data_IF_645566734848
#
_entry.id   IF_645566734848
#
_cell.length_a   1.000
_cell.length_b   1.000
_cell.length_c   1.000
_cell.angle_alpha   90.00
_cell.angle_beta   90.00
_cell.angle_gamma   90.00
#
_symmetry.space_group_name_H-M   'P 1'
#
loop_
_entity.id
_entity.type
_entity.pdbx_description
1 polymer ?
#
# COMPACT_ATOMS: atom_id res chain seq x y z
N UNK A 1 -30.71 -13.70 14.48
CA UNK A 1 -29.99 -14.52 15.15
C UNK A 1 -29.05 -14.02 15.61
N UNK A 2 -28.83 -13.99 16.95
CA UNK A 2 -27.34 -13.13 17.63
C UNK A 2 -26.53 -13.76 16.93
N UNK A 3 -25.81 -13.49 16.68
CA UNK A 3 -24.23 -13.58 16.72
C UNK A 3 -23.18 -13.70 17.82
N UNK A 4 -22.61 -14.66 18.65
CA UNK A 4 -21.52 -14.57 19.38
C UNK A 4 -21.14 -14.01 19.28
N UNK A 5 -20.68 -12.80 20.42
CA UNK A 5 -19.30 -11.99 20.37
C UNK A 5 -18.25 -12.71 20.23
N UNK A 6 -17.25 -12.39 19.11
CA UNK A 6 -16.26 -13.10 18.91
C UNK A 6 -15.04 -12.51 20.34
N UNK A 7 -14.39 -13.27 20.94
CA UNK A 7 -13.57 -12.79 22.14
C UNK A 7 -12.63 -12.10 21.38
N UNK A 8 -12.23 -11.03 21.76
CA UNK A 8 -11.22 -10.26 21.82
C UNK A 8 -9.79 -10.62 22.34
N UNK A 9 -8.46 -11.04 21.59
CA UNK A 9 -7.67 -11.48 21.85
C UNK A 9 -7.30 -10.72 22.95
N UNK A 10 -6.76 -11.02 24.14
CA UNK A 10 -6.01 -10.16 25.53
C UNK A 10 -5.01 -9.07 25.16
N UNK A 11 -4.26 -9.43 24.19
CA UNK A 11 -3.27 -8.10 23.62
C UNK A 11 -3.61 -7.40 22.70
N UNK A 12 -4.25 -7.89 21.67
CA UNK A 12 -5.46 -6.72 20.81
C UNK A 12 -6.43 -5.72 22.02
N UNK A 13 -6.87 -6.58 22.70
CA UNK A 13 -7.74 -5.92 23.93
C UNK A 13 -7.31 -4.79 24.25
N UNK A 14 -5.68 -4.97 25.06
CA UNK A 14 -5.21 -4.21 25.62
C UNK A 14 -4.65 -3.03 24.73
N UNK A 15 -4.09 -3.05 23.40
CA UNK A 15 -3.53 -2.17 22.70
C UNK A 15 -4.69 -1.03 22.17
N UNK A 16 -5.78 -1.66 21.80
CA UNK A 16 -7.25 -0.90 21.48
C UNK A 16 -7.04 -0.16 23.06
N UNK A 17 -7.53 -0.62 24.24
CA UNK A 17 -7.73 0.33 24.96
C UNK A 17 -6.71 1.62 25.37
N UNK A 18 -5.24 1.28 25.46
CA UNK A 18 -3.92 2.05 25.22
C UNK A 18 -4.30 3.31 24.07
N UNK A 19 -4.36 3.01 22.90
CA UNK A 19 -4.95 4.03 22.40
C UNK A 19 -5.86 4.58 22.20
N UNK A 20 -6.85 3.99 22.35
CA UNK A 20 -8.13 4.74 23.00
C UNK A 20 -7.93 6.51 24.18
N UNK A 21 -7.00 5.45 24.80
CA UNK A 21 -7.28 6.60 26.60
C UNK A 21 -6.03 7.69 25.56
N UNK A 22 -5.03 7.43 24.68
CA UNK A 22 -4.27 8.49 24.82
C UNK A 22 -4.92 9.11 23.66
N UNK A 23 -6.17 8.78 23.19
CA UNK A 23 -6.81 9.73 22.04
C UNK A 23 -6.32 9.65 20.77
N UNK A 24 -5.73 8.18 20.27
CA UNK A 24 -5.03 8.06 19.05
C UNK A 24 -6.37 6.97 18.28
N UNK A 25 -6.29 6.64 17.12
CA UNK A 25 -6.88 5.38 16.39
C UNK A 25 -5.84 4.68 16.67
N UNK A 26 -6.69 3.00 17.03
CA UNK A 26 -5.56 2.57 17.04
C UNK A 26 -5.33 1.51 15.82
N UNK A 27 -4.15 0.68 16.22
CA UNK A 27 -3.34 -0.09 14.89
C UNK A 27 -4.49 -1.04 14.42
N UNK A 28 -5.00 -1.77 15.35
CA UNK A 28 -5.56 -2.99 15.68
C UNK A 28 -6.87 -3.41 16.20
N UNK A 29 -8.10 -3.91 15.73
CA UNK A 29 -9.11 -4.16 15.97
C UNK A 29 -9.73 -2.64 16.00
N UNK A 30 -10.03 -2.21 14.73
CA UNK A 30 -10.59 -0.82 14.81
C UNK A 30 -12.45 -1.95 14.39
N UNK A 31 -12.54 -2.49 14.06
CA UNK A 31 -13.53 -3.47 13.95
C UNK A 31 -14.47 -3.67 14.65
N UNK A 32 -13.90 -3.10 16.24
CA UNK A 32 -14.58 -3.79 17.47
C UNK A 32 -15.31 -2.66 18.13
N UNK A 33 -14.27 -1.39 17.33
CA UNK A 33 -15.06 -0.09 17.60
C UNK A 33 -16.30 0.91 16.99
N UNK A 34 -16.59 0.11 15.97
CA UNK A 34 -16.94 0.77 14.59
C UNK A 34 -18.73 1.42 15.38
N UNK A 35 -18.47 2.83 15.49
CA UNK A 35 -19.57 3.92 15.53
C UNK A 35 -19.97 3.89 14.34
N UNK A 36 -21.28 4.10 14.36
CA UNK A 36 -22.15 4.45 13.03
C UNK A 36 -21.76 4.88 11.58
N UNK A 37 -21.27 4.32 10.70
CA UNK A 37 -21.06 4.97 9.50
C UNK A 37 -21.53 3.27 8.56
N UNK A 38 -22.58 2.30 8.69
CA UNK A 38 -22.48 1.24 7.73
C UNK A 38 -22.98 1.84 6.32
N UNK A 39 -23.71 2.52 5.87
CA UNK A 39 -24.00 3.32 4.70
C UNK A 39 -22.70 3.35 4.04
N UNK A 40 -21.33 4.41 4.57
CA UNK A 40 -20.94 4.71 4.19
C UNK A 40 -19.34 3.58 3.83
N UNK A 41 -19.26 2.53 5.01
CA UNK A 41 -18.43 1.31 4.79
C UNK A 41 -19.07 0.35 3.45
N UNK A 42 -19.96 0.26 3.43
CA UNK A 42 -20.52 -0.40 2.39
C UNK A 42 -20.35 0.30 1.01
N UNK A 43 -20.34 1.05 0.64
CA UNK A 43 -20.04 1.82 -0.32
C UNK A 43 -18.72 1.81 -0.39
N UNK A 44 -17.65 2.33 0.18
CA UNK A 44 -16.36 2.03 0.03
C UNK A 44 -16.12 0.65 -0.14
N UNK A 45 -17.04 -0.49 0.78
CA UNK A 45 -16.44 -1.61 0.14
C UNK A 45 -16.57 -1.85 -1.37
N UNK A 46 -17.83 -1.81 -1.82
CA UNK A 46 -18.10 -1.94 -3.18
C UNK A 46 -16.53 -1.35 -3.67
N UNK A 47 -16.71 -0.17 -3.74
CA UNK A 47 -15.66 0.37 -4.62
C UNK A 47 -13.84 -0.69 -3.80
N UNK A 48 -13.86 -1.07 -3.20
CA UNK A 48 -12.90 -1.88 -3.17
C UNK A 48 -12.37 -2.81 -4.22
N UNK A 49 -13.63 -3.82 -4.02
CA UNK A 49 -14.38 -4.98 -4.80
C UNK A 49 -13.94 -4.43 -6.26
N UNK A 50 -14.58 -3.05 -7.01
CA UNK A 50 -14.60 -2.89 -7.77
C UNK A 50 -12.81 -2.89 -8.46
N UNK A 51 -11.84 -1.85 -7.26
CA UNK A 51 -10.71 -1.76 -7.72
C UNK A 51 -10.06 -3.24 -7.62
N UNK A 52 -10.26 -4.61 -7.16
CA UNK A 52 -10.10 -5.61 -7.43
C UNK A 52 -9.77 -6.62 -8.79
N UNK A 53 -11.20 -5.54 -9.25
CA UNK A 53 -11.59 -6.32 -10.57
C UNK A 53 -11.03 -5.13 -11.93
N UNK A 54 -9.67 -4.45 -11.57
CA UNK A 54 -9.29 -3.90 -12.50
C UNK A 54 -10.11 -2.34 -13.00
N UNK A 55 -10.99 -1.56 -12.17
CA UNK A 55 -11.45 -0.26 -12.16
C UNK A 55 -10.73 0.38 -11.28
N UNK A 56 -11.31 1.72 -12.07
CA UNK A 56 -10.48 3.06 -10.79
C UNK A 56 -11.93 3.98 -10.18
N UNK A 57 -11.65 4.13 -9.16
CA UNK A 57 -12.71 5.07 -8.06
C UNK A 57 -12.25 6.10 -7.67
N UNK A 58 -12.65 7.64 -7.61
CA UNK A 58 -12.49 8.34 -6.59
C UNK A 58 -13.65 8.89 -5.54
N UNK A 59 -12.68 9.30 -4.65
CA UNK A 59 -13.79 9.94 -3.52
C UNK A 59 -13.18 10.96 -2.83
N UNK A 60 -14.42 11.82 -2.39
CA UNK A 60 -14.18 12.86 -1.47
C UNK A 60 -14.62 12.57 0.03
N UNK A 61 -14.49 12.42 1.29
CA UNK A 61 -14.64 12.30 2.11
C UNK A 61 -14.93 13.69 3.24
N UNK A 62 -16.09 14.26 3.60
CA UNK A 62 -15.78 15.69 3.75
C UNK A 62 -16.93 15.30 4.92
N UNK A 63 -16.72 16.44 5.96
CA UNK A 63 -17.06 16.53 7.18
C UNK A 63 -16.10 17.20 8.12
N UNK A 64 -17.01 17.78 9.36
CA UNK A 64 -16.25 18.51 10.99
C UNK A 64 -15.01 18.33 11.18
N UNK A 65 -14.19 19.17 11.58
CA UNK A 65 -13.14 18.85 12.29
C UNK A 65 -13.45 18.07 13.47
N UNK A 66 -12.44 16.89 14.10
CA UNK A 66 -13.15 15.93 14.48
C UNK A 66 -13.82 14.92 14.40
N UNK A 67 -14.98 14.89 13.49
CA UNK A 67 -15.87 13.76 13.21
C UNK A 67 -15.25 12.75 12.32
N UNK A 68 -13.87 12.21 12.93
CA UNK A 68 -13.77 11.01 12.81
C UNK A 68 -13.33 10.54 11.16
N UNK A 69 -13.01 11.77 10.61
CA UNK A 69 -12.45 11.33 8.81
C UNK A 69 -11.34 10.55 8.66
N UNK A 70 -10.19 10.41 9.64
CA UNK A 70 -9.03 10.13 9.73
C UNK A 70 -9.23 8.47 9.82
N UNK A 71 -9.94 8.28 10.72
CA UNK A 71 -10.35 7.11 11.44
C UNK A 71 -10.83 6.52 10.65
N UNK A 72 -11.89 6.85 9.68
CA UNK A 72 -12.36 6.37 8.66
C UNK A 72 -11.94 6.25 7.45
N UNK A 73 -10.81 6.92 6.83
CA UNK A 73 -9.48 6.27 6.26
C UNK A 73 -9.18 5.07 6.57
N UNK A 74 -8.27 5.27 8.01
CA UNK A 74 -7.89 3.87 8.30
C UNK A 74 -8.44 3.12 8.52
N UNK A 75 -9.92 2.80 8.38
CA UNK A 75 -10.67 1.68 8.52
C UNK A 75 -10.72 1.13 6.97
N UNK A 76 -10.96 2.02 6.09
CA UNK A 76 -11.03 1.40 4.71
C UNK A 76 -9.46 0.53 4.66
N UNK A 77 -8.55 2.04 4.45
CA UNK A 77 -7.02 1.02 4.61
C UNK A 77 -7.05 0.15 5.14
N UNK A 78 -7.39 -0.46 6.55
CA UNK A 78 -7.34 -1.77 6.93
C UNK A 78 -8.15 -3.19 6.20
N UNK A 79 -9.06 -2.77 5.46
CA UNK A 79 -10.33 -3.71 5.10
C UNK A 79 -9.53 -3.84 3.61
N UNK A 80 -8.94 -2.63 2.92
CA UNK A 80 -8.40 -2.83 1.36
C UNK A 80 -7.17 -4.33 1.13
N UNK A 81 -6.57 -3.58 2.75
CA UNK A 81 -5.03 -4.80 2.97
C UNK A 81 -5.67 -6.27 3.55
N UNK A 82 -6.61 -6.51 4.56
CA UNK A 82 -7.37 -7.94 4.53
C UNK A 82 -8.35 -8.17 2.99
N UNK A 83 -8.54 -7.60 2.17
CA UNK A 83 -8.51 -7.98 1.12
C UNK A 83 -7.17 -8.05 0.08
N UNK A 84 -6.45 -8.38 0.48
CA UNK A 84 -5.05 -8.74 -0.58
C UNK A 84 -4.58 -7.08 -0.81
N UNK A 85 -5.32 -5.72 -1.07
CA UNK A 85 -4.94 -4.92 -2.17
C UNK A 85 -3.11 -4.21 -1.34
N UNK A 86 -2.82 -3.65 -2.08
CA UNK A 86 -1.79 -2.56 -1.77
C UNK A 86 -2.53 -1.61 -1.20
N UNK A 87 -1.47 -0.86 -0.27
CA UNK A 87 -2.29 0.79 0.13
C UNK A 87 -1.09 1.68 0.22
N UNK A 88 -1.07 2.74 -0.21
CA UNK A 88 -0.56 4.15 0.22
C UNK A 88 -1.07 5.04 1.27
N UNK A 89 -0.18 5.94 1.60
CA UNK A 89 -1.58 6.69 2.54
C UNK A 89 -0.41 8.12 2.35
N UNK A 90 -0.72 9.64 2.93
CA UNK A 90 -0.04 10.42 3.24
C UNK A 90 -0.63 11.86 3.62
N UNK A 91 -0.25 12.74 4.62
CA UNK A 91 -0.86 14.00 4.98
C UNK A 91 -0.72 15.06 3.82
N UNK A 92 -1.57 15.67 3.72
CA UNK A 92 -1.15 16.89 2.45
C UNK A 92 -1.19 18.12 3.84
N UNK A 93 -0.08 18.58 3.44
CA UNK A 93 0.18 20.02 4.43
C UNK A 93 0.46 21.20 3.66
N UNK A 94 1.56 22.11 4.06
CA UNK A 94 2.35 22.91 3.03
C UNK A 94 3.56 22.55 2.94
N UNK A 95 4.23 21.19 3.31
CA UNK A 95 5.06 21.13 2.38
C UNK A 95 5.02 19.39 1.97
N UNK A 96 3.72 19.36 1.68
CA UNK A 96 3.34 17.83 1.27
C UNK A 96 2.42 18.30 0.46
N UNK A 97 2.40 18.74 -0.87
CA UNK A 97 0.94 19.39 -1.78
C UNK A 97 1.01 18.64 -3.31
N UNK A 98 0.01 18.33 -3.64
CA UNK A 98 -0.16 17.82 -4.95
C UNK A 98 0.62 18.87 -6.29
N UNK A 99 0.55 20.18 -6.00
CA UNK A 99 0.97 20.76 -7.07
C UNK A 99 2.02 21.60 -6.15
N UNK A 100 2.97 21.48 -6.98
CA UNK A 100 4.21 22.28 -6.21
C UNK A 100 5.43 22.48 -7.37
N UNK A 101 5.92 23.32 -7.33
CA UNK A 101 7.65 23.71 -8.20
C UNK A 101 8.50 23.39 -7.37
N UNK A 102 8.65 23.39 -5.84
CA UNK A 102 9.84 23.59 -5.36
C UNK A 102 10.27 22.19 -4.38
N UNK A 103 9.48 21.05 -5.24
CA UNK A 103 10.44 19.52 -4.77
C UNK A 103 9.11 19.33 -3.89
N UNK A 104 7.99 19.80 -3.58
CA UNK A 104 6.63 19.67 -2.74
C UNK A 104 6.04 18.35 -2.65
N UNK A 105 5.56 18.24 -4.19
CA UNK A 105 5.33 17.30 -5.03
C UNK A 105 6.11 15.78 -5.22
N UNK A 106 7.05 15.78 -5.00
CA UNK A 106 8.22 14.93 -5.38
C UNK A 106 8.17 14.53 -3.93
N UNK A 107 8.29 15.13 -2.88
CA UNK A 107 8.11 14.59 -1.63
C UNK A 107 7.04 13.71 -0.96
N UNK A 108 5.93 14.49 -1.35
CA UNK A 108 4.76 13.74 -1.32
C UNK A 108 4.36 12.37 -2.06
N UNK A 109 5.17 12.16 -3.29
CA UNK A 109 5.30 10.84 -3.87
C UNK A 109 5.98 9.86 -3.17
N UNK A 110 7.40 10.67 -2.67
CA UNK A 110 8.46 9.92 -2.00
C UNK A 110 7.99 9.12 -0.60
N UNK A 111 7.03 10.08 -0.08
CA UNK A 111 6.47 9.75 1.53
C UNK A 111 5.20 8.56 0.96
N UNK A 112 4.61 8.71 -0.14
CA UNK A 112 3.24 7.62 -0.24
C UNK A 112 3.80 6.18 -0.77
N UNK A 113 5.25 6.36 -1.53
CA UNK A 113 6.09 5.04 -2.08
C UNK A 113 6.24 4.51 -0.74
N UNK A 114 7.09 5.17 0.39
CA UNK A 114 8.03 4.65 1.76
C UNK A 114 6.72 4.34 2.72
N UNK A 115 5.17 5.15 2.25
CA UNK A 115 4.57 4.06 3.34
C UNK A 115 3.54 3.26 2.93
N UNK A 116 3.70 2.47 1.13
CA UNK A 116 3.27 1.72 0.83
C UNK A 116 3.35 0.39 1.89
N UNK A 117 2.21 0.09 1.95
CA UNK A 117 1.99 -1.08 2.81
C UNK A 117 1.30 -2.24 2.68
N UNK A 118 1.38 -3.61 2.71
CA UNK A 118 0.92 -4.70 2.59
C UNK A 118 0.13 -5.48 3.68
N UNK A 119 -0.91 -6.53 3.42
CA UNK A 119 -1.30 -7.55 4.55
C UNK A 119 -0.16 -7.88 5.37
N UNK A 120 0.87 -8.45 4.78
CA UNK A 120 2.08 -8.58 5.53
C UNK A 120 2.77 -7.78 6.46
N UNK A 121 2.98 -6.76 6.12
CA UNK A 121 3.73 -5.53 6.28
C UNK A 121 2.62 -3.82 6.79
N UNK A 122 1.38 -3.91 7.76
CA UNK A 122 0.93 -2.77 7.68
C UNK A 122 1.32 -1.48 7.77
N UNK A 123 2.20 -1.29 8.31
CA UNK A 123 3.30 -0.37 8.89
C UNK A 123 3.96 0.18 7.82
N UNK A 124 3.88 0.07 6.38
CA UNK A 124 4.47 0.44 5.28
C UNK A 124 5.67 -0.27 5.16
N UNK A 125 6.87 0.59 4.28
CA UNK A 125 7.90 0.04 4.04
C UNK A 125 8.27 -1.15 3.21
N UNK A 126 7.53 -1.49 2.00
CA UNK A 126 7.15 -2.83 1.99
C UNK A 126 7.76 -2.76 0.17
N UNK A 127 8.22 -1.70 -0.25
CA UNK A 127 8.83 -1.62 -1.50
C UNK A 127 9.35 -2.62 -2.27
N UNK A 128 10.32 -2.80 -1.36
CA UNK A 128 11.80 -3.76 -1.47
C UNK A 128 11.07 -5.09 -1.52
N UNK A 129 10.29 -5.81 -0.22
CA UNK A 129 9.62 -6.98 -0.36
C UNK A 129 8.82 -7.07 -2.13
N UNK A 130 7.80 -6.54 -2.33
CA UNK A 130 7.18 -6.30 -3.58
C UNK A 130 8.20 -6.92 -4.77
N UNK A 131 9.22 -5.54 -4.92
CA UNK A 131 10.36 -6.15 -5.76
C UNK A 131 11.18 -7.32 -5.55
N UNK A 132 11.19 -7.55 -4.40
CA UNK A 132 12.08 -9.07 -4.57
C UNK A 132 10.84 -9.82 -4.96
N UNK A 133 9.75 -10.23 -4.05
CA UNK A 133 8.84 -11.11 -4.94
C UNK A 133 8.16 -11.12 -6.08
N UNK A 134 8.15 -10.33 -7.20
CA UNK A 134 7.70 -9.62 -8.32
C UNK A 134 9.56 -10.16 -9.05
N UNK A 135 10.85 -10.38 -8.70
CA UNK A 135 11.79 -11.02 -9.30
C UNK A 135 12.26 -12.26 -9.18
N UNK A 136 11.44 -12.88 -7.69
CA UNK A 136 11.68 -14.22 -7.78
C UNK A 136 10.62 -15.24 -8.74
N UNK A 137 9.77 -14.80 -8.84
CA UNK A 137 8.52 -15.02 -9.68
C UNK A 137 8.88 -14.91 -11.00
N UNK A 138 9.24 -13.93 -11.89
CA UNK A 138 10.07 -13.50 -12.92
C UNK A 138 11.19 -14.77 -13.29
N UNK A 139 12.07 -14.96 -11.89
CA UNK A 139 13.27 -15.91 -12.50
C UNK A 139 12.51 -17.17 -12.42
N UNK A 140 11.55 -17.83 -11.82
CA UNK A 140 10.53 -19.20 -11.52
C UNK A 140 10.20 -19.30 -12.92
N UNK A 141 9.78 -17.97 -13.74
CA UNK A 141 8.91 -18.46 -15.06
C UNK A 141 9.99 -17.97 -16.27
N UNK A 142 11.04 -17.42 -15.77
CA UNK A 142 12.31 -17.89 -16.96
C UNK A 142 12.71 -19.26 -16.65
N UNK A 143 13.23 -19.82 -15.82
CA UNK A 143 13.64 -21.16 -15.69
C UNK A 143 12.93 -22.14 -16.22
N UNK A 144 11.50 -21.92 -16.19
CA UNK A 144 10.77 -22.48 -16.96
C UNK A 144 10.06 -22.79 -18.16
N UNK A 145 10.40 -21.45 -18.51
CA UNK A 145 10.49 -20.95 -20.45
C UNK A 145 12.12 -20.93 -20.67
N UNK A 146 13.16 -21.32 -20.46
CA UNK A 146 14.10 -21.55 -21.07
C UNK A 146 14.99 -20.25 -21.02
N UNK A 147 14.32 -19.08 -20.83
CA UNK A 147 14.88 -17.52 -21.37
C UNK A 147 15.43 -16.67 -19.58
N UNK A 148 16.31 -15.82 -20.62
CA UNK A 148 16.82 -14.90 -19.15
C UNK A 148 15.55 -14.08 -18.46
N UNK A 149 15.80 -13.87 -17.38
CA UNK A 149 14.86 -13.41 -16.15
C UNK A 149 14.64 -12.17 -16.84
N UNK A 150 15.67 -11.56 -17.83
CA UNK A 150 15.31 -9.97 -17.80
C UNK A 150 14.40 -9.90 -18.74
N UNK A 151 14.15 -10.62 -20.04
CA UNK A 151 13.24 -11.19 -21.00
C UNK A 151 11.85 -10.67 -19.90
N UNK A 152 11.60 -11.79 -18.95
CA UNK A 152 10.24 -11.94 -18.74
C UNK A 152 9.91 -11.02 -18.13
N UNK A 153 10.90 -10.17 -17.23
CA UNK A 153 10.59 -8.69 -16.96
C UNK A 153 10.56 -7.41 -17.79
N UNK A 154 10.89 -7.53 -18.47
CA UNK A 154 10.82 -6.74 -19.76
C UNK A 154 9.57 -6.40 -20.55
N UNK A 155 8.69 -8.07 -20.37
CA UNK A 155 7.87 -8.32 -21.13
C UNK A 155 6.79 -8.07 -20.42
N UNK A 156 6.86 -8.26 -18.85
CA UNK A 156 5.79 -7.91 -18.02
C UNK A 156 5.55 -6.28 -17.66
N UNK A 157 6.52 -6.06 -17.56
CA UNK A 157 6.84 -4.01 -17.63
C UNK A 157 6.69 -3.33 -18.98
N UNK A 158 6.00 -4.35 -20.08
CA UNK A 158 5.71 -3.37 -21.55
C UNK A 158 5.06 -2.53 -21.58
N UNK A 159 3.42 -2.94 -20.89
CA UNK A 159 2.86 -1.76 -20.82
C UNK A 159 2.93 -0.55 -19.86
N UNK A 160 4.24 -0.54 -18.58
CA UNK A 160 4.30 0.53 -18.21
C UNK A 160 5.43 1.20 -19.15
N UNK A 161 5.98 0.73 -20.22
CA UNK A 161 6.86 1.84 -20.99
C UNK A 161 6.10 2.90 -21.69
N UNK A 162 4.66 2.74 -21.89
CA UNK A 162 3.41 3.91 -22.51
C UNK A 162 3.45 4.93 -21.63
N UNK A 163 4.03 4.97 -20.14
CA UNK A 163 3.62 6.08 -19.21
C UNK A 163 4.70 6.49 -19.03
N UNK A 164 4.70 7.91 -18.80
CA UNK A 164 5.60 8.71 -18.49
C UNK A 164 7.15 8.43 -17.41
N UNK A 165 7.99 8.02 -17.87
CA UNK A 165 9.28 7.55 -17.08
C UNK A 165 9.29 5.67 -16.97
N UNK A 166 8.57 5.32 -17.48
CA UNK A 166 8.11 3.89 -17.73
C UNK A 166 9.50 2.99 -18.24
N UNK A 167 10.40 3.75 -18.89
CA UNK A 167 11.48 3.27 -19.80
C UNK A 167 12.53 2.96 -18.27
N UNK A 168 13.00 4.46 -17.74
CA UNK A 168 13.41 4.31 -16.56
C UNK A 168 13.00 3.37 -15.53
N UNK A 169 11.74 3.07 -15.08
CA UNK A 169 11.26 2.09 -14.42
C UNK A 169 11.64 0.91 -14.24
N UNK A 170 11.38 0.10 -15.56
CA UNK A 170 12.21 -0.59 -16.25
C UNK A 170 13.19 -0.80 -15.79
N UNK A 171 14.25 -0.15 -16.24
CA UNK A 171 15.60 -0.13 -15.98
C UNK A 171 15.94 0.34 -14.74
N UNK A 172 15.85 0.34 -13.66
CA UNK A 172 16.00 0.67 -12.44
C UNK A 172 15.48 -0.96 -11.83
N UNK A 173 14.52 -1.16 -12.01
CA UNK A 173 13.73 -2.82 -11.88
C UNK A 173 15.38 -3.76 -12.25
N UNK A 174 15.37 -3.98 -13.68
CA UNK A 174 16.45 -4.84 -14.24
C UNK A 174 17.98 -4.68 -13.46
N UNK A 175 18.19 -2.91 -12.71
CA UNK A 175 19.33 -2.78 -11.89
C UNK A 175 19.00 -3.49 -10.84
N UNK A 176 17.72 -3.87 -10.17
CA UNK A 176 17.64 -4.20 -9.11
C UNK A 176 18.02 -5.89 -9.16
N UNK A 177 17.12 -6.50 -10.50
CA UNK A 177 18.04 -7.77 -10.69
C UNK A 177 19.36 -8.14 -10.49
N UNK A 178 20.06 -7.46 -10.97
CA UNK A 178 21.42 -7.35 -11.63
C UNK A 178 22.44 -6.88 -10.02
N UNK A 179 22.27 -6.31 -9.45
CA UNK A 179 22.12 -6.13 -8.00
C UNK A 179 22.11 -7.56 -7.30
N UNK A 180 20.72 -8.00 -7.43
CA UNK A 180 20.74 -9.16 -6.69
C UNK A 180 21.28 -10.22 -6.86
N UNK A 181 21.76 -10.65 -8.14
CA UNK A 181 22.59 -11.89 -9.14
C UNK A 181 24.29 -11.58 -8.10
N UNK A 182 24.42 -10.03 -8.63
CA UNK A 182 26.13 -10.10 -8.47
C UNK A 182 26.33 -10.12 -6.71
N UNK A 183 25.24 -9.57 -5.87
CA UNK A 183 25.02 -9.63 -4.41
C UNK A 183 25.79 -8.31 -4.22
N UNK A 184 24.94 -7.34 -5.09
CA UNK A 184 25.79 -6.08 -4.76
C UNK A 184 24.23 -5.44 -4.67
N UNK A 185 24.55 -5.18 -2.76
CA UNK A 185 23.48 -4.38 -1.59
C UNK A 185 23.61 -2.51 -2.24
N UNK A 186 24.24 -2.21 -2.52
CA UNK A 186 24.54 -0.68 -2.67
C UNK A 186 23.59 -0.64 -4.17
N UNK A 187 23.78 -1.54 -5.49
CA UNK A 187 22.91 -1.71 -6.25
C UNK A 187 21.26 -1.79 -6.00
N UNK A 188 21.21 -2.67 -5.25
CA UNK A 188 19.46 -2.66 -5.02
C UNK A 188 19.03 -1.76 -3.91
N UNK A 189 19.84 -1.21 -2.96
CA UNK A 189 19.43 -0.12 -2.43
C UNK A 189 19.34 1.36 -3.45
N UNK A 190 20.24 1.66 -4.31
CA UNK A 190 19.86 2.81 -5.43
C UNK A 190 18.86 2.65 -6.08
N UNK A 191 18.24 1.35 -6.58
CA UNK A 191 16.84 0.88 -7.57
C UNK A 191 15.88 1.29 -6.76
N UNK A 192 15.80 1.37 -5.08
CA UNK A 192 14.77 1.41 -4.27
C UNK A 192 14.72 2.67 -3.31
N UNK A 193 15.58 3.75 -3.56
CA UNK A 193 15.71 4.95 -3.44
C UNK A 193 14.73 5.53 -4.08
#
# INVERSE_FOLDING_TARGET
>A
MATTPKTIRPKDRDTIIQALGAGVVPRLGLQHIQVGRAQEVAALLKDIERIGDSASTFRFIIGEYGAGKTFFLNLIRAIALEKKLVTVHADLGPYHRLHATGGQARSLYAETIKNLATRNKPDGGTLESVVEVFITKAKDEAEKAGKKPEVIIQSKLAALREHTGGFDFTSVIAAYLRGSESGNDELKSAAIR
#
